data_IF_050343206667
#
_entry.id   IF_050343206667
#
_cell.length_a   1.000
_cell.length_b   1.000
_cell.length_c   1.000
_cell.angle_alpha   90.00
_cell.angle_beta   90.00
_cell.angle_gamma   90.00
#
_symmetry.space_group_name_H-M   'P 1'
#
loop_
_entity.id
_entity.type
_entity.pdbx_description
1 polymer ?
#
# COMPACT_ATOMS: atom_id res chain seq x y z
N UNK A 1 -35.16 -4.93 -45.13
CA UNK A 1 -33.59 -5.61 -45.61
C UNK A 1 -32.60 -5.15 -45.26
N UNK A 2 -31.75 -5.43 -44.65
CA UNK A 2 -31.57 -6.01 -43.13
C UNK A 2 -31.28 -5.24 -42.08
N UNK A 3 -31.62 -5.76 -40.35
CA UNK A 3 -31.58 -7.19 -40.28
C UNK A 3 -30.25 -7.14 -39.49
N UNK A 4 -30.29 -6.58 -38.11
CA UNK A 4 -28.98 -6.48 -37.42
C UNK A 4 -29.79 -7.19 -35.90
N UNK A 5 -29.12 -8.56 -35.72
CA UNK A 5 -29.79 -9.12 -34.19
C UNK A 5 -29.34 -8.10 -33.50
N UNK A 6 -30.97 -8.39 -32.32
CA UNK A 6 -30.35 -7.51 -30.75
C UNK A 6 -29.87 -8.30 -30.00
N UNK A 7 -28.64 -8.07 -29.65
CA UNK A 7 -27.45 -8.58 -28.30
C UNK A 7 -28.13 -8.63 -27.06
N UNK A 8 -28.81 -9.68 -27.35
CA UNK A 8 -29.15 -10.31 -25.23
C UNK A 8 -28.03 -9.53 -24.25
N UNK A 9 -28.86 -8.84 -23.39
CA UNK A 9 -27.83 -7.85 -22.50
C UNK A 9 -28.41 -9.45 -21.19
N UNK A 10 -27.61 -10.16 -21.37
CA UNK A 10 -27.79 -11.17 -19.93
C UNK A 10 -27.35 -10.76 -18.67
N UNK A 11 -28.77 -10.08 -18.22
CA UNK A 11 -28.14 -9.27 -16.93
C UNK A 11 -28.11 -11.02 -15.82
N UNK A 12 -26.36 -10.65 -15.22
CA UNK A 12 -26.29 -12.00 -14.92
C UNK A 12 -26.47 -11.42 -12.89
N UNK A 13 -27.63 -11.97 -12.24
CA UNK A 13 -28.26 -11.83 -11.25
C UNK A 13 -27.13 -12.63 -10.46
N UNK A 14 -26.11 -12.07 -9.97
CA UNK A 14 -25.57 -12.47 -8.72
C UNK A 14 -26.44 -13.12 -6.90
N UNK A 15 -26.11 -14.50 -6.80
CA UNK A 15 -27.11 -15.21 -6.14
C UNK A 15 -26.55 -14.64 -4.66
N UNK A 16 -27.83 -13.93 -3.88
CA UNK A 16 -26.81 -13.43 -2.81
C UNK A 16 -25.94 -14.46 -2.40
N UNK A 17 -24.83 -14.46 -1.62
CA UNK A 17 -24.22 -15.54 -1.40
C UNK A 17 -23.81 -15.31 0.43
N UNK A 18 -24.54 -16.27 1.01
CA UNK A 18 -24.74 -16.13 2.29
C UNK A 18 -23.13 -16.09 2.96
N UNK A 19 -22.87 -14.49 3.59
CA UNK A 19 -21.89 -14.62 4.41
C UNK A 19 -22.15 -15.37 5.89
N UNK A 20 -21.09 -16.42 5.82
CA UNK A 20 -20.70 -16.77 7.14
C UNK A 20 -20.26 -15.57 8.10
N UNK A 21 -21.05 -14.66 8.69
CA UNK A 21 -20.19 -13.85 9.80
C UNK A 21 -19.52 -14.42 10.62
N UNK A 22 -18.40 -14.23 11.18
CA UNK A 22 -17.68 -14.97 12.20
C UNK A 22 -17.13 -13.10 12.42
N UNK A 23 -17.59 -12.74 14.00
CA UNK A 23 -16.80 -11.87 14.14
C UNK A 23 -15.14 -12.01 14.97
N UNK A 24 -14.01 -11.97 14.16
CA UNK A 24 -12.82 -12.28 15.09
C UNK A 24 -12.75 -11.12 15.81
N UNK A 25 -11.98 -11.24 17.10
CA UNK A 25 -11.77 -10.12 17.92
C UNK A 25 -10.10 -9.96 17.62
N UNK A 26 -9.62 -9.07 16.97
CA UNK A 26 -8.00 -8.92 17.08
C UNK A 26 -7.16 -8.16 17.81
N UNK A 27 -6.28 -8.71 18.66
CA UNK A 27 -5.37 -7.92 19.52
C UNK A 27 -4.68 -7.36 18.61
N UNK A 28 -4.10 -5.76 18.50
CA UNK A 28 -3.38 -4.85 18.14
C UNK A 28 -2.64 -4.30 18.43
N UNK A 29 -1.48 -4.43 18.30
CA UNK A 29 -0.39 -3.64 19.45
C UNK A 29 0.46 -2.71 18.56
N UNK A 30 -0.44 -1.54 18.65
CA UNK A 30 -0.25 -0.18 17.75
C UNK A 30 -1.34 0.05 16.95
N UNK A 31 -2.47 -0.21 17.12
CA UNK A 31 -3.59 0.10 16.59
C UNK A 31 -3.74 1.75 16.08
N UNK A 32 -4.62 1.75 15.05
CA UNK A 32 -5.35 2.89 14.76
C UNK A 32 -6.32 2.96 15.07
N UNK A 33 -7.19 4.07 14.81
CA UNK A 33 -8.39 4.39 15.78
C UNK A 33 -9.45 3.37 15.74
N UNK A 34 -9.46 2.51 14.79
CA UNK A 34 -10.52 2.22 14.63
C UNK A 34 -10.38 0.42 14.98
N UNK A 35 -11.44 -0.33 16.06
CA UNK A 35 -11.73 -2.14 15.76
C UNK A 35 -11.80 -2.27 14.04
N UNK A 36 -11.13 -3.63 14.65
CA UNK A 36 -11.41 -4.76 12.95
C UNK A 36 -12.29 -5.91 13.33
N UNK A 37 -12.89 -6.01 12.02
CA UNK A 37 -13.47 -6.95 11.81
C UNK A 37 -13.33 -7.55 10.77
N UNK A 38 -14.03 -8.98 10.03
CA UNK A 38 -13.60 -9.40 9.00
C UNK A 38 -14.25 -10.51 8.81
N UNK A 39 -14.07 -11.15 7.70
CA UNK A 39 -14.89 -12.54 7.18
C UNK A 39 -14.01 -13.17 5.91
N UNK A 40 -14.47 -14.24 6.02
CA UNK A 40 -13.92 -15.30 4.75
C UNK A 40 -15.12 -15.23 3.72
N UNK A 41 -14.86 -14.84 2.52
CA UNK A 41 -15.68 -15.06 0.95
C UNK A 41 -15.20 -15.85 0.41
N UNK A 42 -16.49 -16.64 -0.56
CA UNK A 42 -16.01 -17.15 -1.66
C UNK A 42 -15.92 -16.48 -3.42
N UNK A 43 -15.27 -16.44 -3.77
CA UNK A 43 -15.48 -16.04 -5.14
C UNK A 43 -15.00 -17.18 -6.57
N UNK A 44 -16.07 -17.74 -7.50
CA UNK A 44 -15.41 -18.53 -8.63
C UNK A 44 -14.65 -18.56 -9.55
N UNK A 45 -14.23 -16.89 -9.46
CA UNK A 45 -13.31 -16.14 -10.68
C UNK A 45 -12.19 -16.26 -10.16
N UNK A 46 -11.72 -16.27 -8.80
CA UNK A 46 -10.27 -16.69 -8.01
C UNK A 46 -9.84 -18.57 -8.61
N UNK A 47 -8.76 -18.72 -8.57
CA UNK A 47 -8.43 -19.77 -8.93
C UNK A 47 -8.35 -20.95 -7.81
N UNK A 48 -9.14 -22.16 -8.88
CA UNK A 48 -9.69 -23.27 -7.87
C UNK A 48 -8.72 -23.89 -6.75
N UNK A 49 -7.07 -23.67 -6.87
CA UNK A 49 -6.35 -23.64 -5.01
C UNK A 49 -7.37 -23.42 -4.33
N UNK A 50 -7.67 -22.17 -4.21
CA UNK A 50 -8.58 -21.54 -2.76
C UNK A 50 -9.16 -20.50 -3.34
N UNK A 51 -10.64 -20.83 -3.71
CA UNK A 51 -11.92 -19.89 -4.46
C UNK A 51 -12.32 -18.85 -3.06
N UNK A 52 -11.27 -17.84 -2.32
CA UNK A 52 -11.87 -17.43 -1.39
C UNK A 52 -11.14 -16.26 -1.09
N UNK A 53 -11.82 -15.12 -0.76
CA UNK A 53 -11.08 -13.48 0.03
C UNK A 53 -11.24 -13.88 0.80
N UNK A 54 -9.92 -13.26 1.86
CA UNK A 54 -10.26 -12.75 3.28
C UNK A 54 -10.38 -11.44 3.00
N UNK A 55 -11.14 -10.70 4.08
CA UNK A 55 -11.61 -9.47 4.34
C UNK A 55 -11.47 -8.67 5.28
N UNK A 56 -10.54 -7.88 5.74
CA UNK A 56 -10.41 -7.19 6.84
C UNK A 56 -10.87 -5.91 6.82
N UNK A 57 -11.92 -5.23 7.76
CA UNK A 57 -12.08 -3.51 7.36
C UNK A 57 -12.66 -3.26 9.11
N UNK A 58 -12.71 -1.85 9.18
CA UNK A 58 -12.36 -1.04 10.25
C UNK A 58 -14.12 -0.74 10.56
N UNK A 59 -14.98 -1.19 11.86
CA UNK A 59 -15.76 -0.83 12.52
C UNK A 59 -15.92 0.78 12.79
N UNK A 60 -16.28 1.42 11.51
CA UNK A 60 -16.60 2.74 11.64
C UNK A 60 -17.79 3.04 12.13
N UNK A 61 -17.94 4.49 11.91
CA UNK A 61 -19.54 4.82 11.92
C UNK A 61 -21.03 4.29 10.95
N UNK A 62 -22.03 4.56 10.62
CA UNK A 62 -22.78 4.18 10.05
C UNK A 62 -22.84 4.82 8.72
N UNK A 63 -23.00 4.21 7.23
CA UNK A 63 -22.44 4.81 6.00
C UNK A 63 -20.93 5.27 5.58
N UNK A 64 -20.18 5.28 6.56
CA UNK A 64 -18.78 5.45 6.85
C UNK A 64 -17.92 4.41 5.46
N UNK A 65 -17.43 5.17 5.08
CA UNK A 65 -16.50 3.71 3.86
C UNK A 65 -15.16 3.78 3.66
N UNK A 66 -14.37 3.50 3.45
CA UNK A 66 -12.80 3.05 3.39
C UNK A 66 -12.36 2.87 2.39
N UNK A 67 -10.78 3.22 1.89
CA UNK A 67 -10.14 2.92 0.66
C UNK A 67 -9.72 1.48 0.76
N UNK A 68 -9.57 0.69 -0.23
CA UNK A 68 -9.67 -0.89 -0.79
C UNK A 68 -8.18 -0.93 -0.57
N UNK A 69 -7.40 -2.07 0.11
CA UNK A 69 -5.95 -2.42 -0.40
C UNK A 69 -6.12 -3.75 -0.58
N UNK A 70 -5.88 -4.23 -1.53
CA UNK A 70 -5.62 -5.68 -2.04
C UNK A 70 -4.42 -6.25 -1.76
N UNK A 71 -3.97 -6.86 -0.84
CA UNK A 71 -2.90 -8.13 -0.21
C UNK A 71 -2.57 -9.24 -0.83
N UNK A 72 -1.61 -9.22 -1.73
CA UNK A 72 -1.32 -10.78 -2.08
C UNK A 72 -0.17 -11.68 -1.39
N UNK A 73 -0.51 -12.70 -0.87
CA UNK A 73 0.29 -13.14 -0.33
C UNK A 73 2.01 -13.56 -0.27
N UNK A 74 2.59 -14.59 0.46
CA UNK A 74 3.32 -15.41 -0.15
C UNK A 74 3.22 -16.73 -0.01
N UNK A 75 4.80 -17.44 -1.02
CA UNK A 75 4.52 -18.69 -1.13
C UNK A 75 4.51 -19.60 0.06
N UNK A 76 3.14 -20.71 0.28
CA UNK A 76 2.99 -21.36 1.19
C UNK A 76 1.89 -20.93 2.38
N UNK A 77 2.04 -19.67 1.87
CA UNK A 77 0.93 -18.69 2.76
C UNK A 77 -0.44 -18.68 2.58
N UNK A 78 -1.23 -18.74 3.23
CA UNK A 78 -2.86 -18.64 2.51
C UNK A 78 -3.76 -17.82 3.73
N UNK A 79 -3.83 -16.70 2.65
CA UNK A 79 -5.23 -15.78 2.87
C UNK A 79 -4.24 -14.85 4.34
N UNK A 80 -5.26 -14.09 4.85
CA UNK A 80 -5.17 -13.16 6.18
C UNK A 80 -5.37 -14.13 7.84
N UNK A 81 -5.80 -15.14 7.54
CA UNK A 81 -6.26 -15.26 8.84
C UNK A 81 -5.45 -15.75 9.50
N UNK A 82 -3.88 -16.76 9.06
CA UNK A 82 -2.66 -17.20 9.41
C UNK A 82 -1.77 -16.29 9.81
N UNK A 83 -1.36 -16.09 8.66
CA UNK A 83 0.24 -15.27 8.60
C UNK A 83 -0.07 -14.24 8.38
N UNK A 84 -1.08 -13.75 7.96
CA UNK A 84 -0.85 -11.91 8.47
C UNK A 84 -2.04 -11.52 9.28
N UNK A 85 -2.02 -12.61 10.10
CA UNK A 85 -3.23 -11.91 11.22
C UNK A 85 -3.04 -10.80 12.66
N UNK A 86 -1.58 -10.65 12.23
CA UNK A 86 -1.15 -9.00 13.21
C UNK A 86 -1.24 -8.06 11.91
N UNK A 87 -0.50 -7.84 10.69
CA UNK A 87 -0.07 -7.01 9.61
C UNK A 87 -1.94 -6.49 9.04
N UNK A 88 -2.73 -7.85 9.01
CA UNK A 88 -3.93 -7.20 8.41
C UNK A 88 -5.02 -5.99 8.90
N UNK A 89 -4.95 -7.03 10.47
CA UNK A 89 -5.29 -5.56 11.33
C UNK A 89 -5.02 -4.59 11.81
N UNK A 90 -3.73 -4.46 11.63
CA UNK A 90 -3.05 -3.49 12.31
C UNK A 90 -3.26 -2.21 10.53
N UNK A 91 -2.98 -2.70 9.28
CA UNK A 91 -3.32 -2.25 8.67
C UNK A 91 -4.57 -1.45 8.24
N UNK A 92 -5.63 -2.38 8.48
CA UNK A 92 -7.22 -2.09 8.79
C UNK A 92 -7.74 -1.34 9.75
N UNK A 93 -7.00 -0.91 10.73
CA UNK A 93 -7.19 -0.11 11.96
C UNK A 93 -6.94 1.13 11.74
N UNK A 94 -6.25 1.56 10.71
CA UNK A 94 -5.73 3.08 10.20
C UNK A 94 -7.29 3.33 8.88
N UNK A 95 -8.32 2.46 9.01
CA UNK A 95 -9.02 2.82 7.84
C UNK A 95 -8.93 2.96 6.38
N UNK A 96 -9.10 1.32 6.65
CA UNK A 96 -8.74 0.27 5.20
C UNK A 96 -9.79 -0.81 5.30
N UNK A 97 -10.03 -1.20 4.14
CA UNK A 97 -10.54 -2.16 3.73
C UNK A 97 -9.26 -3.50 2.97
N UNK A 98 -9.15 -4.16 3.77
CA UNK A 98 -7.90 -5.09 2.91
C UNK A 98 -8.38 -6.52 2.72
N UNK A 99 -8.42 -6.87 1.44
CA UNK A 99 -8.30 -8.08 0.63
C UNK A 99 -7.62 -8.85 0.68
N UNK A 100 -7.64 -10.58 0.86
CA UNK A 100 -6.06 -11.03 0.20
C UNK A 100 -6.91 -12.34 -0.10
N UNK A 101 -6.65 -12.70 -1.57
CA UNK A 101 -6.87 -13.69 -2.09
C UNK A 101 -6.74 -14.81 -1.38
N UNK A 102 -7.04 -16.19 -1.17
CA UNK A 102 -6.30 -17.32 -0.31
C UNK A 102 -5.81 -18.15 -1.62
N UNK A 103 -6.31 -17.90 -2.68
CA UNK A 103 -5.66 -18.72 -4.29
C UNK A 103 -4.42 -18.82 -4.22
N UNK A 104 -3.99 -19.48 -4.66
CA UNK A 104 -2.40 -19.56 -5.34
C UNK A 104 -0.96 -20.02 -4.02
N UNK A 105 -2.01 -20.98 -3.42
CA UNK A 105 -0.61 -20.87 -1.71
C UNK A 105 0.34 -21.36 -2.53
N UNK A 106 0.05 -22.14 -3.05
CA UNK A 106 1.22 -22.95 -4.05
C UNK A 106 1.73 -22.91 -5.22
N UNK A 107 1.12 -21.74 -6.17
CA UNK A 107 0.92 -21.30 -7.36
C UNK A 107 -0.57 -21.36 -7.86
N UNK A 108 -0.84 -21.01 -9.33
CA UNK A 108 -1.94 -20.64 -9.74
C UNK A 108 -2.58 -22.17 -11.02
N UNK A 109 -3.08 -23.01 -10.51
CA UNK A 109 -2.90 -23.99 -11.13
C UNK A 109 -3.93 -24.40 -12.65
N UNK A 110 -4.83 -23.17 -12.58
CA UNK A 110 -5.32 -22.70 -13.51
C UNK A 110 -5.27 -22.41 -14.89
N UNK A 111 -4.65 -21.48 -14.41
CA UNK A 111 -3.51 -20.53 -15.49
C UNK A 111 -1.99 -20.77 -15.25
N UNK A 112 -1.58 -21.75 -15.14
CA UNK A 112 -0.10 -21.90 -15.08
C UNK A 112 0.66 -21.68 -15.76
N UNK A 113 1.50 -20.38 -15.15
CA UNK A 113 2.51 -19.87 -16.08
C UNK A 113 3.59 -19.67 -14.66
N UNK A 114 5.47 -19.63 -15.09
CA UNK A 114 5.93 -19.77 -14.60
C UNK A 114 6.97 -18.13 -14.97
N UNK A 115 7.90 -17.40 -14.15
CA UNK A 115 8.74 -17.08 -14.78
C UNK A 115 10.35 -17.75 -14.43
N UNK A 116 11.46 -17.58 -15.00
CA UNK A 116 12.84 -18.04 -14.69
C UNK A 116 12.83 -17.66 -13.47
N UNK A 117 13.57 -18.41 -12.80
CA UNK A 117 13.77 -18.53 -11.62
C UNK A 117 12.78 -18.57 -10.14
N UNK A 118 11.46 -18.51 -10.55
CA UNK A 118 10.42 -18.50 -10.12
C UNK A 118 9.91 -20.31 -9.24
N UNK A 119 9.20 -20.54 -8.23
CA UNK A 119 8.12 -21.52 -8.55
C UNK A 119 7.10 -21.88 -9.36
N UNK A 120 6.77 -22.85 -9.99
CA UNK A 120 5.86 -23.58 -10.62
C UNK A 120 4.68 -22.87 -10.31
N UNK A 121 3.80 -22.23 -11.58
CA UNK A 121 2.59 -21.24 -11.25
C UNK A 121 2.32 -20.60 -10.74
N UNK A 122 2.93 -19.20 -10.70
CA UNK A 122 3.17 -18.17 -10.43
C UNK A 122 3.27 -16.96 -10.80
N UNK A 123 3.63 -16.62 -12.13
CA UNK A 123 3.65 -15.93 -12.95
C UNK A 123 2.87 -15.38 -13.40
N UNK A 124 1.08 -16.02 -13.16
CA UNK A 124 0.32 -15.16 -13.64
C UNK A 124 -0.41 -14.82 -11.90
N UNK A 125 0.19 -15.03 -10.62
CA UNK A 125 -0.27 -14.52 -9.53
C UNK A 125 -1.10 -13.20 -9.24
N UNK A 126 -0.29 -12.22 -9.67
CA UNK A 126 -0.60 -10.93 -9.94
C UNK A 126 -2.03 -10.67 -10.32
N UNK A 127 -2.68 -11.58 -11.47
CA UNK A 127 -3.90 -11.89 -11.63
C UNK A 127 -5.11 -11.93 -10.72
N UNK A 128 -4.56 -12.62 -9.75
CA UNK A 128 -5.60 -13.41 -8.57
C UNK A 128 -5.65 -11.89 -7.77
N UNK A 129 -5.03 -11.25 -7.81
CA UNK A 129 -4.73 -9.55 -6.83
C UNK A 129 -5.46 -8.75 -7.58
N UNK A 130 -5.89 -8.80 -9.06
CA UNK A 130 -6.60 -7.85 -9.44
C UNK A 130 -7.76 -8.66 -9.77
N UNK A 131 -8.48 -9.90 -9.80
CA UNK A 131 -9.60 -10.52 -9.31
C UNK A 131 -10.18 -10.25 -7.82
N UNK A 132 -9.44 -10.48 -6.79
CA UNK A 132 -9.32 -9.32 -5.69
C UNK A 132 -10.14 -7.94 -5.77
N UNK A 133 -9.51 -7.33 -6.31
CA UNK A 133 -10.28 -5.93 -6.82
C UNK A 133 -11.32 -6.07 -6.82
N UNK A 134 -11.41 -6.49 -8.12
CA UNK A 134 -12.82 -6.59 -9.14
C UNK A 134 -14.06 -7.15 -8.16
N UNK A 135 -13.86 -8.39 -7.50
CA UNK A 135 -14.73 -9.14 -6.58
C UNK A 135 -14.94 -7.85 -5.12
N UNK A 136 -13.91 -7.68 -4.70
CA UNK A 136 -14.05 -6.46 -4.07
C UNK A 136 -15.21 -5.30 -4.11
N UNK A 137 -14.71 -4.37 -4.96
CA UNK A 137 -15.71 -3.65 -5.45
C UNK A 137 -17.10 -4.02 -6.02
N UNK A 138 -17.35 -5.52 -6.08
CA UNK A 138 -18.65 -5.61 -6.68
C UNK A 138 -19.55 -5.54 -5.19
N UNK A 139 -18.57 -5.84 -4.32
CA UNK A 139 -19.50 -5.72 -2.75
C UNK A 139 -20.35 -4.46 -2.09
N UNK A 140 -21.15 -4.47 -2.55
CA UNK A 140 -22.41 -3.55 -1.62
C UNK A 140 -22.50 -3.30 -0.57
N UNK A 141 -22.43 -4.39 0.41
CA UNK A 141 -22.12 -5.10 1.63
C UNK A 141 -21.11 -4.05 2.70
N UNK A 142 -19.89 -4.55 1.96
CA UNK A 142 -18.78 -4.01 2.36
C UNK A 142 -18.21 -2.40 2.73
N UNK A 143 -17.91 -2.01 3.38
CA UNK A 143 -17.78 -0.67 3.34
C UNK A 143 -16.69 0.60 2.71
N UNK A 144 -16.75 -0.15 1.45
CA UNK A 144 -15.70 0.13 0.37
C UNK A 144 -15.95 1.71 -0.42
N UNK A 145 -14.89 2.60 -0.33
CA UNK A 145 -15.06 3.91 -1.00
C UNK A 145 -14.32 3.66 -2.12
N UNK A 146 -15.23 2.83 -3.35
CA UNK A 146 -14.88 2.84 -4.64
C UNK A 146 -14.35 3.90 -5.56
N UNK A 147 -14.47 5.20 -5.22
CA UNK A 147 -14.05 6.40 -5.28
C UNK A 147 -12.81 6.76 -5.23
N UNK A 148 -12.09 6.17 -4.06
CA UNK A 148 -10.79 6.68 -3.78
C UNK A 148 -9.50 5.92 -4.29
N UNK A 149 -9.70 4.74 -5.22
CA UNK A 149 -9.03 4.51 -5.67
C UNK A 149 -8.49 3.15 -5.19
N UNK A 150 -7.18 2.33 -5.54
CA UNK A 150 -7.20 0.83 -4.98
C UNK A 150 -5.26 0.95 -4.68
N UNK A 151 -4.66 1.03 -3.15
CA UNK A 151 -3.84 0.23 -2.88
C UNK A 151 -3.44 -1.02 -3.20
N UNK A 152 -2.65 -1.44 -3.08
CA UNK A 152 -1.96 -3.09 -3.70
C UNK A 152 -0.58 -3.06 -2.92
N UNK A 153 -0.77 -4.43 -2.33
CA UNK A 153 0.05 -4.46 -1.59
C UNK A 153 0.02 -6.09 -2.08
N UNK A 154 1.52 -6.79 -0.89
CA UNK A 154 2.03 -7.95 -1.41
C UNK A 154 3.19 -8.48 -0.59
N UNK A 155 3.53 -9.65 -0.44
CA UNK A 155 5.03 -10.07 0.74
C UNK A 155 4.75 -11.18 -0.51
N UNK A 156 6.40 -11.72 -0.73
CA UNK A 156 7.11 -12.62 -1.15
C UNK A 156 6.89 -12.82 -2.47
N UNK A 157 6.28 -14.16 -2.82
CA UNK A 157 5.26 -14.10 -4.49
C UNK A 157 4.25 -13.38 -4.40
N UNK A 158 3.67 -12.85 -3.31
CA UNK A 158 2.73 -11.14 -3.01
C UNK A 158 3.38 -10.15 -3.49
N UNK A 159 4.56 -9.72 -2.91
CA UNK A 159 5.53 -8.81 -3.70
C UNK A 159 6.06 -9.07 -5.02
N UNK A 160 6.40 -9.88 -5.51
CA UNK A 160 5.87 -10.32 -7.10
C UNK A 160 4.52 -9.90 -7.93
N UNK A 161 3.24 -10.62 -7.29
CA UNK A 161 2.56 -9.90 -8.04
C UNK A 161 2.02 -8.57 -7.62
N UNK A 162 2.28 -7.93 -6.66
CA UNK A 162 2.04 -6.35 -6.72
C UNK A 162 2.85 -5.57 -7.40
N UNK A 163 4.25 -6.26 -7.85
CA UNK A 163 5.32 -5.23 -9.00
C UNK A 163 4.71 -5.48 -10.32
N UNK A 164 4.03 -6.81 -10.50
CA UNK A 164 3.41 -7.16 -11.73
C UNK A 164 2.20 -6.30 -12.24
N UNK A 165 1.19 -6.39 -11.46
CA UNK A 165 0.09 -5.51 -11.06
C UNK A 165 0.18 -3.82 -10.95
N UNK A 166 1.44 -3.33 -10.23
CA UNK A 166 1.76 -1.74 -10.47
C UNK A 166 2.55 -1.60 -11.89
N UNK A 167 3.19 -2.55 -12.30
CA UNK A 167 3.54 -2.47 -13.79
C UNK A 167 2.77 -2.51 -14.78
N UNK A 168 1.69 -2.83 -15.03
CA UNK A 168 0.65 -3.36 -16.06
C UNK A 168 -0.59 -1.93 -16.09
N UNK A 169 0.20 -1.20 -17.19
CA UNK A 169 -0.59 0.16 -17.40
C UNK A 169 -2.11 0.35 -17.18
N UNK A 170 -2.34 -1.18 -18.53
CA UNK A 170 -3.92 -1.30 -18.30
C UNK A 170 -4.56 -1.77 -17.18
N UNK A 171 -4.13 -2.65 -16.51
CA UNK A 171 -4.71 -2.98 -14.97
C UNK A 171 -4.64 -1.75 -14.38
N UNK A 172 -3.21 -1.00 -14.13
CA UNK A 172 -3.32 0.32 -13.22
C UNK A 172 -4.37 1.37 -13.42
N UNK A 173 -4.80 1.89 -14.92
CA UNK A 173 -6.24 2.30 -14.83
C UNK A 173 -7.41 2.48 -14.81
N UNK A 174 -7.44 0.22 -15.65
CA UNK A 174 -8.76 -0.10 -15.19
C UNK A 174 -9.27 -0.22 -13.68
N UNK A 175 -8.37 -0.65 -12.52
CA UNK A 175 -8.67 -0.55 -11.39
C UNK A 175 -8.45 0.86 -10.44
N UNK A 176 -8.24 1.98 -11.16
CA UNK A 176 -7.30 3.25 -10.37
C UNK A 176 -6.54 2.83 -9.38
N UNK A 177 -5.42 1.59 -9.65
CA UNK A 177 -4.50 2.00 -9.17
C UNK A 177 -3.55 2.93 -8.63
N UNK A 178 -3.72 3.28 -7.43
CA UNK A 178 -2.92 4.70 -6.96
C UNK A 178 -1.38 4.57 -6.12
N UNK A 179 -1.13 3.36 -5.26
CA UNK A 179 -0.03 2.88 -4.71
C UNK A 179 0.16 1.25 -4.54
N UNK A 180 1.47 1.48 -4.55
CA UNK A 180 1.70 -0.15 -4.18
C UNK A 180 3.24 -0.35 -3.24
N UNK A 181 2.87 -1.19 -2.14
CA UNK A 181 4.01 -1.63 -1.13
C UNK A 181 4.13 -3.26 -1.21
N UNK A 182 5.45 -3.24 -1.56
CA UNK A 182 6.42 -4.62 -1.75
C UNK A 182 6.97 -5.12 -0.48
N UNK A 183 6.11 -6.33 0.06
CA UNK A 183 7.45 -6.48 1.32
C UNK A 183 7.85 -7.53 0.97
N UNK A 184 9.31 -7.58 1.33
CA UNK A 184 10.45 -8.84 1.13
C UNK A 184 10.08 -9.60 -0.67
N UNK A 185 9.85 -8.26 -2.01
CA UNK A 185 9.37 -9.20 -2.60
C UNK A 185 10.51 -10.30 -3.52
N UNK A 186 9.58 -11.76 -3.69
CA UNK A 186 10.49 -12.60 -4.45
C UNK A 186 10.07 -12.83 -5.84
N UNK A 187 11.49 -12.01 -6.91
CA UNK A 187 11.17 -11.88 -8.24
C UNK A 187 12.70 -12.10 -8.62
N UNK A 188 12.58 -12.51 -9.90
CA UNK A 188 13.95 -12.25 -10.77
C UNK A 188 13.34 -11.31 -12.04
N UNK A 189 11.90 -11.11 -12.22
CA UNK A 189 11.83 -9.86 -13.30
C UNK A 189 11.65 -8.89 -12.71
N UNK A 190 12.41 -7.74 -12.91
CA UNK A 190 11.93 -6.26 -12.51
C UNK A 190 11.35 -5.56 -13.51
N UNK A 191 9.62 -5.56 -13.70
CA UNK A 191 8.75 -4.61 -14.47
C UNK A 191 9.11 -3.60 -13.87
N UNK A 192 9.03 -1.99 -14.62
CA UNK A 192 8.56 -0.52 -13.87
C UNK A 192 6.78 -0.17 -13.03
N UNK A 193 7.13 -0.39 -11.77
CA UNK A 193 5.86 -0.27 -10.63
C UNK A 193 5.72 1.51 -11.76
N UNK A 194 4.69 1.58 -12.33
CA UNK A 194 3.56 2.61 -12.81
C UNK A 194 2.73 3.91 -12.03
N UNK A 195 3.32 3.55 -10.60
CA UNK A 195 2.60 4.29 -9.64
C UNK A 195 3.52 4.12 -8.32
N UNK A 196 3.29 5.43 -7.74
CA UNK A 196 4.01 5.73 -6.11
C UNK A 196 4.25 4.35 -5.49
N UNK A 197 5.53 3.98 -5.34
CA UNK A 197 5.77 2.33 -4.82
C UNK A 197 6.83 2.25 -3.70
N UNK A 198 6.64 1.49 -2.73
CA UNK A 198 7.68 1.20 -1.19
C UNK A 198 8.06 -0.50 -1.64
N UNK A 199 8.92 -0.45 -1.42
CA UNK A 199 10.05 -1.69 -1.03
C UNK A 199 10.76 -1.75 0.15
N UNK A 200 10.10 -3.13 0.80
CA UNK A 200 10.66 -3.51 2.30
C UNK A 200 11.39 -4.65 1.71
N UNK A 201 12.73 -4.43 2.61
CA UNK A 201 13.32 -6.19 2.84
C UNK A 201 14.18 -6.20 3.69
N UNK A 202 15.16 -7.05 4.29
CA UNK A 202 16.20 -6.72 5.26
C UNK A 202 17.51 -7.48 5.34
N UNK A 203 18.44 -7.25 5.45
CA UNK A 203 19.61 -8.29 5.96
C UNK A 203 19.42 -9.51 5.75
N UNK A 204 18.81 -10.01 6.56
CA UNK A 204 18.93 -11.34 6.90
C UNK A 204 17.39 -12.18 6.16
N UNK A 205 16.77 -11.25 5.12
CA UNK A 205 16.19 -12.35 3.93
C UNK A 205 17.01 -13.17 3.17
N UNK A 206 17.24 -14.13 3.35
CA UNK A 206 18.14 -15.17 2.49
C UNK A 206 17.59 -16.07 1.31
N UNK A 207 15.90 -15.65 1.36
CA UNK A 207 14.70 -16.09 0.79
C UNK A 207 14.70 -15.33 -0.87
N UNK A 208 14.21 -14.18 -0.30
CA UNK A 208 14.44 -12.70 -1.32
C UNK A 208 15.14 -11.93 -1.09
N UNK A 209 16.48 -12.26 -1.93
CA UNK A 209 17.60 -11.03 -1.18
C UNK A 209 17.61 -9.72 -1.36
N UNK A 210 18.03 -9.23 -0.94
CA UNK A 210 17.44 -7.52 -0.94
C UNK A 210 18.53 -6.64 -1.98
N UNK A 211 19.41 -7.51 -2.62
CA UNK A 211 19.92 -7.35 -4.22
C UNK A 211 18.63 -7.34 -5.21
N UNK A 212 17.28 -7.92 -5.11
CA UNK A 212 16.43 -8.05 -5.48
C UNK A 212 15.38 -6.90 -5.75
N UNK A 213 15.09 -6.45 -4.33
CA UNK A 213 14.55 -5.30 -4.23
C UNK A 213 15.19 -3.66 -4.41
N UNK A 214 15.87 -4.02 -4.03
CA UNK A 214 17.14 -2.96 -5.23
C UNK A 214 17.23 -2.85 -6.90
N UNK A 215 16.88 -3.67 -6.94
CA UNK A 215 17.07 -3.85 -8.45
C UNK A 215 15.19 -3.11 -8.82
N UNK A 216 14.33 -3.85 -8.14
CA UNK A 216 13.02 -3.28 -8.26
C UNK A 216 12.99 -1.77 -7.95
N UNK A 217 13.42 -1.12 -6.88
CA UNK A 217 13.72 0.71 -6.48
C UNK A 217 14.21 1.11 -7.61
N UNK A 218 15.68 0.39 -8.66
CA UNK A 218 16.35 0.95 -9.25
C UNK A 218 16.22 0.85 -11.39
N UNK A 219 14.96 0.08 -11.17
CA UNK A 219 14.50 -0.27 -12.82
C UNK A 219 13.80 0.87 -13.48
N UNK A 220 14.75 0.90 -14.54
CA UNK A 220 14.18 2.30 -15.43
C UNK A 220 12.94 2.46 -16.31
N UNK A 221 12.62 3.59 -15.74
CA UNK A 221 10.79 3.83 -16.11
C UNK A 221 10.34 3.98 -15.11
N UNK A 222 10.63 2.78 -13.87
CA UNK A 222 9.78 3.11 -12.33
C UNK A 222 9.18 4.73 -12.13
N UNK A 223 7.84 5.30 -11.78
CA UNK A 223 7.44 5.84 -10.98
C UNK A 223 9.14 6.54 -10.42
N UNK A 224 9.30 7.86 -10.47
CA UNK A 224 9.81 8.55 -9.65
C UNK A 224 9.90 9.00 -8.14
N UNK A 225 8.92 8.62 -8.05
CA UNK A 225 8.43 8.60 -6.33
C UNK A 225 7.82 7.15 -6.36
N UNK A 226 9.04 7.13 -5.28
CA UNK A 226 9.65 5.21 -4.80
C UNK A 226 10.37 5.34 -3.27
N UNK A 227 10.52 4.28 -2.75
CA UNK A 227 11.02 4.21 -1.85
C UNK A 227 11.81 2.82 -1.70
N UNK A 228 13.20 2.44 -0.93
CA UNK A 228 13.65 0.98 -0.99
C UNK A 228 13.96 1.26 0.55
N UNK A 229 13.59 0.48 1.60
CA UNK A 229 13.93 0.23 2.73
C UNK A 229 14.76 -1.28 3.07
N UNK A 230 15.71 -1.34 3.10
CA UNK A 230 16.57 -2.38 4.06
C UNK A 230 17.29 -2.47 5.15
N UNK A 231 15.86 -3.40 5.97
CA UNK A 231 16.45 -2.84 7.41
C UNK A 231 17.65 -3.90 8.00
N UNK A 232 18.17 -3.40 8.82
CA UNK A 232 19.18 -4.77 9.25
C UNK A 232 18.45 -5.73 10.39
N UNK A 233 18.83 -6.38 10.25
CA UNK A 233 18.12 -8.10 10.94
C UNK A 233 17.11 -8.30 10.63
N UNK A 234 16.10 -7.79 9.69
CA UNK A 234 15.16 -8.15 9.44
C UNK A 234 15.16 -8.77 7.98
N UNK A 235 14.21 -10.38 8.37
CA UNK A 235 13.90 -11.61 7.54
C UNK A 235 12.94 -11.76 6.68
N UNK A 236 12.89 -12.66 6.28
CA UNK A 236 11.48 -13.04 4.86
C UNK A 236 10.47 -12.76 5.57
N UNK A 237 10.35 -13.24 7.12
CA UNK A 237 9.04 -13.43 7.43
C UNK A 237 8.73 -12.47 8.44
N UNK A 238 9.49 -11.27 8.70
CA UNK A 238 9.16 -9.87 8.67
C UNK A 238 7.46 -9.24 9.08
N UNK A 239 6.88 -9.64 7.66
CA UNK A 239 5.21 -9.48 7.60
C UNK A 239 4.49 -10.31 8.09
N UNK A 240 5.15 -11.61 8.49
CA UNK A 240 4.19 -12.80 8.60
C UNK A 240 3.94 -13.19 10.02
N UNK A 241 5.07 -14.09 10.47
CA UNK A 241 5.27 -15.03 11.23
C UNK A 241 5.89 -14.50 12.54
N UNK A 242 7.28 -13.06 11.87
CA UNK A 242 7.91 -12.58 12.84
C UNK A 242 7.43 -10.93 12.65
N UNK A 243 6.05 -10.92 12.91
CA UNK A 243 6.06 -9.54 12.65
C UNK A 243 6.68 -8.45 13.20
N UNK A 244 7.41 -7.72 12.12
CA UNK A 244 7.26 -5.98 12.91
C UNK A 244 5.92 -4.67 13.32
N UNK A 245 5.66 -4.59 13.96
CA UNK A 245 4.29 -3.65 14.03
C UNK A 245 4.53 -2.73 13.55
N UNK A 246 5.62 -2.05 12.96
CA UNK A 246 6.19 -0.76 12.15
C UNK A 246 6.16 -0.61 11.27
N UNK A 247 6.47 -1.79 10.08
CA UNK A 247 6.11 -2.23 8.87
C UNK A 247 4.40 -1.71 8.53
N UNK A 248 4.03 -2.31 10.06
CA UNK A 248 2.18 -2.16 9.52
C UNK A 248 2.27 -0.28 9.13
N UNK A 249 2.56 -0.01 10.22
CA UNK A 249 2.97 1.99 10.35
C UNK A 249 2.92 2.68 9.11
N UNK A 250 4.43 2.11 8.95
CA UNK A 250 4.87 2.75 7.44
C UNK A 250 4.16 1.99 6.23
N UNK A 251 3.69 1.18 6.10
CA UNK A 251 2.83 0.69 5.24
C UNK A 251 1.22 1.46 5.03
N UNK A 252 0.79 1.80 6.30
CA UNK A 252 -0.10 2.84 6.34
C UNK A 252 0.52 4.31 6.06
N UNK A 253 1.39 4.72 6.20
CA UNK A 253 1.70 5.85 5.91
C UNK A 253 2.25 5.88 4.31
N UNK A 254 2.60 5.37 3.73
CA UNK A 254 2.66 5.20 2.29
C UNK A 254 1.22 5.26 2.07
N UNK A 255 0.34 4.44 2.39
CA UNK A 255 -0.89 4.56 1.41
C UNK A 255 -1.16 5.57 1.72
N UNK A 256 -1.11 6.85 3.11
CA UNK A 256 -2.24 7.80 3.35
C UNK A 256 -1.49 9.22 2.76
N UNK A 257 -0.13 9.12 2.26
CA UNK A 257 0.22 10.02 1.31
C UNK A 257 -0.34 9.75 -0.48
N UNK A 258 -0.51 8.41 -0.67
CA UNK A 258 -0.57 8.45 -2.08
C UNK A 258 -2.19 7.76 -2.63
N UNK A 259 -2.77 7.17 -1.97
CA UNK A 259 -3.92 6.93 -2.13
C UNK A 259 -4.97 7.64 -1.68
N UNK A 260 -4.65 7.86 -0.13
CA UNK A 260 -5.62 9.20 0.42
C UNK A 260 -5.12 10.34 -0.02
N UNK A 261 -4.21 10.96 0.12
CA UNK A 261 -3.37 11.85 -0.28
C UNK A 261 -4.15 12.61 1.11
N UNK A 262 -3.75 12.46 2.11
CA UNK A 262 -3.71 12.90 3.46
C UNK A 262 -1.99 12.67 3.94
N UNK A 263 -1.47 14.15 4.05
CA UNK A 263 -0.08 14.07 4.75
C UNK A 263 -0.43 13.96 6.26
N UNK A 264 -1.38 14.87 6.72
CA UNK A 264 -1.36 14.32 8.36
C UNK A 264 -3.04 13.86 8.44
N UNK A 265 -3.47 13.25 9.18
CA UNK A 265 -4.70 12.37 10.04
C UNK A 265 -4.41 11.69 11.19
N UNK A 266 -5.30 11.82 12.04
CA UNK A 266 -5.51 10.75 13.06
C UNK A 266 -4.18 11.66 13.67
N UNK A 267 -4.31 12.52 14.38
CA UNK A 267 -3.04 12.37 15.11
C UNK A 267 -1.32 12.19 14.50
N UNK A 268 -1.33 12.19 13.29
CA UNK A 268 0.00 11.55 12.89
C UNK A 268 0.17 12.05 11.61
N UNK A 269 1.75 12.84 11.33
CA UNK A 269 1.89 13.94 10.66
C UNK A 269 2.78 11.99 9.43
N UNK A 270 1.92 11.74 8.33
CA UNK A 270 2.44 10.84 7.46
C UNK A 270 4.02 11.04 6.86
N UNK A 271 3.53 12.27 6.58
CA UNK A 271 4.57 13.00 5.40
C UNK A 271 5.82 12.87 6.09
N UNK A 272 6.23 13.16 7.66
CA UNK A 272 7.09 13.40 8.66
C UNK A 272 7.50 11.82 8.90
N UNK A 273 6.74 10.92 8.54
CA UNK A 273 6.90 9.41 8.69
C UNK A 273 7.68 8.53 7.72
N UNK A 274 7.50 9.01 6.84
CA UNK A 274 8.41 8.55 5.17
C UNK A 274 9.39 9.26 5.20
N UNK A 275 9.31 11.07 5.09
CA UNK A 275 10.38 11.75 4.32
C UNK A 275 11.02 12.58 5.40
N UNK A 276 10.51 12.40 6.75
CA UNK A 276 11.09 13.23 7.71
C UNK A 276 12.52 12.80 7.71
N UNK A 277 13.53 13.87 9.11
CA UNK A 277 14.96 13.05 9.44
C UNK A 277 14.86 12.91 10.21
N UNK A 278 13.63 12.93 11.63
CA UNK A 278 13.65 12.69 12.85
C UNK A 278 13.87 10.79 13.28
N UNK A 279 14.04 10.58 14.43
CA UNK A 279 14.23 9.54 14.64
C UNK A 279 13.22 8.45 14.51
N UNK A 280 11.77 9.43 14.44
CA UNK A 280 10.59 8.43 14.27
C UNK A 280 10.14 8.30 12.51
N UNK A 281 10.72 8.85 11.78
CA UNK A 281 10.98 8.35 10.60
C UNK A 281 11.32 7.51 10.15
N UNK A 282 10.80 6.50 8.61
CA UNK A 282 11.24 5.63 8.05
C UNK A 282 12.78 5.52 8.07
N UNK A 283 13.46 6.57 7.31
CA UNK A 283 15.26 6.17 7.28
C UNK A 283 15.66 7.24 8.44
N UNK A 284 15.29 7.70 9.98
CA UNK A 284 15.80 8.16 10.59
C UNK A 284 15.90 7.07 11.42
N UNK A 285 15.34 6.13 11.60
CA UNK A 285 15.32 4.69 12.43
C UNK A 285 14.26 4.09 13.23
N UNK A 286 13.07 5.13 12.85
CA UNK A 286 12.38 4.73 13.19
C UNK A 286 11.54 3.54 13.02
N UNK A 287 11.58 2.80 12.17
CA UNK A 287 11.71 0.83 12.06
C UNK A 287 12.50 0.49 12.24
N UNK A 288 13.29 0.45 13.38
CA UNK A 288 15.05 0.18 13.27
C UNK A 288 15.80 0.54 12.65
N UNK A 289 17.02 -0.07 12.81
CA UNK A 289 18.40 0.25 12.19
C UNK A 289 18.53 -0.20 10.78
N UNK A 290 19.08 0.60 10.02
CA UNK A 290 18.60 0.64 8.33
C UNK A 290 20.08 0.70 7.77
N UNK A 291 20.10 -1.06 6.88
CA UNK A 291 21.70 -1.14 5.98
C UNK A 291 21.66 0.05 4.66
N UNK A 292 20.36 0.31 3.80
CA UNK A 292 20.52 1.13 3.15
C UNK A 292 18.26 1.96 3.35
N UNK A 293 18.57 3.30 3.14
CA UNK A 293 17.10 3.45 3.24
C UNK A 293 17.06 4.78 2.38
N UNK A 294 16.07 4.83 1.19
CA UNK A 294 15.74 5.75 0.43
C UNK A 294 14.78 5.79 -0.34
N UNK A 295 14.18 7.18 -0.07
CA UNK A 295 12.79 7.65 -0.30
C UNK A 295 12.95 8.73 -1.39
N UNK A 296 12.20 8.53 -2.75
CA UNK A 296 12.22 9.63 -3.58
C UNK A 296 10.77 10.01 -3.55
N UNK A 297 10.90 10.84 -4.23
CA UNK A 297 9.37 12.38 -4.38
C UNK A 297 9.67 13.07 -5.63
N UNK A 298 8.05 12.60 -6.71
CA UNK A 298 8.46 13.37 -7.76
C UNK A 298 8.43 14.39 -7.52
N UNK A 299 9.12 15.73 -8.14
CA UNK A 299 9.55 16.93 -8.51
C UNK A 299 10.49 17.29 -6.83
N UNK A 300 10.92 16.82 -6.36
CA UNK A 300 11.90 17.03 -5.11
C UNK A 300 13.32 17.28 -6.18
N UNK A 301 13.19 18.04 -6.99
CA UNK A 301 14.83 18.70 -7.41
C UNK A 301 15.53 18.59 -6.45
N UNK A 302 16.65 17.91 -6.12
CA UNK A 302 17.77 17.99 -5.44
C UNK A 302 18.08 19.23 -4.49
N UNK A 303 17.92 19.72 -3.75
CA UNK A 303 18.90 20.94 -3.34
C UNK A 303 19.77 20.64 -3.57
N UNK A 304 20.69 20.95 -3.97
CA UNK A 304 22.28 20.72 -3.79
C UNK A 304 22.70 21.39 -2.23
N UNK A 305 23.32 20.66 -1.69
CA UNK A 305 23.79 21.22 -0.25
C UNK A 305 25.05 22.04 -0.63
N UNK A 306 25.10 22.72 -1.36
CA UNK A 306 26.00 23.26 -1.79
C UNK A 306 25.62 25.14 -2.01
N UNK A 307 24.94 25.58 -1.85
CA UNK A 307 23.76 27.06 -1.80
C UNK A 307 23.62 27.00 -0.22
N UNK A 308 23.34 26.39 0.56
CA UNK A 308 23.52 27.28 2.23
C UNK A 308 24.91 27.41 3.05
N UNK A 309 25.52 28.09 2.00
CA UNK A 309 26.48 28.94 2.66
C UNK A 309 26.60 30.83 2.68
N UNK A 310 26.44 30.93 3.99
CA UNK A 310 26.80 32.61 4.01
C UNK A 310 26.09 33.87 3.63
N UNK A 311 24.94 34.28 4.55
CA UNK A 311 24.64 35.40 4.55
C UNK A 311 24.76 35.35 6.36
N UNK A 312 25.59 35.58 7.51
CA UNK A 312 25.93 35.77 9.00
C UNK A 312 26.07 37.38 8.42
N UNK A 313 24.18 37.85 8.75
CA UNK A 313 24.65 39.88 9.03
C UNK A 313 24.63 39.31 10.44
N UNK A 314 25.32 40.25 11.20
CA UNK A 314 24.86 40.87 12.37
C UNK A 314 24.53 42.27 12.37
N UNK A 315 23.41 42.55 13.23
CA UNK A 315 22.71 44.00 13.90
C UNK A 315 22.83 43.50 15.46
N UNK A 316 23.67 44.01 15.75
CA UNK A 316 23.53 44.67 17.07
C UNK A 316 22.77 45.82 17.71
N UNK A 317 21.96 45.38 18.48
CA UNK A 317 21.76 46.52 19.37
C UNK A 317 20.71 47.94 19.43
N UNK A 318 19.77 47.70 20.61
CA UNK A 318 19.24 49.06 20.78
C UNK A 318 18.05 49.81 20.26
N UNK A 319 16.57 50.06 20.88
CA UNK A 319 16.25 50.98 21.55
C UNK A 319 14.95 51.09 22.20
N UNK A 320 14.63 51.68 23.16
CA UNK A 320 13.54 51.40 23.93
C UNK A 320 12.33 52.28 23.83
N UNK A 321 11.07 52.24 23.56
CA UNK A 321 9.95 53.49 24.12
C UNK A 321 9.26 54.25 22.84
N UNK A 322 7.97 53.80 23.03
CA UNK A 322 7.32 55.00 22.88
C UNK A 322 6.03 55.33 22.13
N UNK A 323 4.63 55.60 22.48
CA UNK A 323 3.91 55.67 21.69
C UNK A 323 3.26 55.92 20.65
N UNK A 324 1.70 56.10 20.53
CA UNK A 324 0.88 56.01 19.88
C UNK A 324 0.18 57.21 19.10
N UNK A 325 0.33 57.19 17.56
CA UNK A 325 -0.37 58.26 17.03
C UNK A 325 -1.05 57.49 15.74
N UNK A 326 -2.47 57.85 16.15
CA UNK A 326 -3.50 57.60 15.09
C UNK A 326 -3.08 58.08 13.59
N UNK A 327 -3.14 58.03 12.60
CA UNK A 327 -3.15 58.65 11.20
C UNK A 327 -4.57 57.90 10.46
N UNK A 328 -5.78 58.67 10.46
CA UNK A 328 -6.87 58.60 8.93
C UNK A 328 -6.25 58.34 8.19
N UNK A 329 -6.99 57.77 6.84
CA UNK A 329 -6.33 58.11 5.53
C UNK A 329 -7.85 57.52 4.61
N UNK A 330 -8.50 58.84 4.19
CA UNK A 330 -9.53 59.03 3.41
C UNK A 330 -9.18 58.89 2.33
N UNK A 331 -10.05 58.46 1.21
CA UNK A 331 -11.13 58.60 0.02
C UNK A 331 -10.23 59.67 -1.32
N UNK A 332 -9.78 58.60 -2.29
CA UNK A 332 -10.76 58.90 -3.58
C UNK A 332 -10.73 57.81 -4.26
N UNK A 333 -11.64 57.70 -4.78
CA UNK A 333 -11.99 57.43 -6.50
C UNK A 333 -11.41 58.07 -7.63
N UNK A 334 -11.07 56.97 -8.88
CA UNK A 334 -11.11 57.08 -9.81
C UNK A 334 -11.07 56.02 -10.92
#
# INVERSE_FOLDING_TARGET
CFGMPATSCLLLLASPVLAGSFSLTFETSGSGPYNVVGGKYADSALDKSDSHVYILYPEGAEGQVFPLISYAHGFDDTGGDRYYSKLGPDIASWGYVVAFPASCAYGCFEDCKSEEGDPRCYGNYYQQQLLTIEWALAQTALPINVTAGVGIAGHSMGGQATLFSSSNMSAVRLHNIKAAVMHHPYTHRFPPSQVPFIVFTGTDDFTAYPSWAAQVFNTTGACTTRGLVNKRGANHHEPSTDYNPKLGLYTVAWFKLYLDVMPSSMGMDFEALIYGSGNTSLCGGGDGAMEECSVLRSGSQSLSASEQAVSVETNESMYEGGLQVAARLSVTQG
#
